data_IF_149174468665
#
_entry.id   IF_149174468665
#
_cell.length_a   1.000
_cell.length_b   1.000
_cell.length_c   1.000
_cell.angle_alpha   90.00
_cell.angle_beta   90.00
_cell.angle_gamma   90.00
#
_symmetry.space_group_name_H-M   'P 1'
#
loop_
_entity.id
_entity.type
_entity.pdbx_description
1 polymer ?
#
# COMPACT_ATOMS: atom_id res chain seq x y z
N UNK A 1 24.56 28.33 1.20
CA UNK A 1 24.34 28.26 -0.24
C UNK A 1 24.40 26.46 0.11
N UNK A 2 23.39 25.65 0.18
CA UNK A 2 23.60 24.09 0.83
C UNK A 2 22.92 23.66 -0.71
N UNK A 3 23.48 22.90 -1.21
CA UNK A 3 23.29 22.03 -3.06
C UNK A 3 22.54 20.95 -2.31
N UNK A 4 21.43 20.31 -2.60
CA UNK A 4 20.60 19.53 -2.40
C UNK A 4 20.70 18.69 -3.94
N UNK A 5 21.25 18.02 -3.98
CA UNK A 5 21.23 17.09 -4.94
C UNK A 5 20.11 15.93 -4.92
N UNK A 6 19.67 16.16 -5.96
CA UNK A 6 17.99 15.35 -5.89
C UNK A 6 18.53 13.62 -6.19
N UNK A 7 18.41 12.91 -5.72
CA UNK A 7 18.53 11.39 -6.00
C UNK A 7 17.92 11.12 -7.26
N UNK A 8 18.24 10.97 -8.84
CA UNK A 8 17.62 10.67 -9.38
C UNK A 8 17.22 8.72 -9.65
N UNK A 9 16.11 8.14 -8.95
CA UNK A 9 16.10 6.93 -9.32
C UNK A 9 15.72 6.86 -10.69
N UNK A 10 16.58 5.60 -10.83
CA UNK A 10 16.39 4.69 -12.50
C UNK A 10 15.80 3.93 -12.94
N UNK A 11 14.37 4.83 -12.75
CA UNK A 11 13.14 3.99 -13.08
C UNK A 11 12.96 3.42 -14.81
N UNK A 12 13.32 2.08 -14.86
CA UNK A 12 13.85 1.54 -16.03
C UNK A 12 12.02 1.65 -16.88
N UNK A 13 12.36 2.28 -18.07
CA UNK A 13 11.11 2.81 -18.66
C UNK A 13 11.13 2.19 -20.32
N UNK A 14 10.33 1.27 -20.73
CA UNK A 14 10.07 0.46 -21.86
C UNK A 14 8.69 1.48 -22.34
N UNK A 15 8.78 1.29 -23.65
CA UNK A 15 7.88 1.51 -24.43
C UNK A 15 8.03 0.49 -25.89
N UNK A 16 6.71 0.35 -26.22
CA UNK A 16 6.37 -1.26 -27.47
C UNK A 16 5.61 -0.47 -28.17
N UNK A 17 6.17 -0.31 -29.41
CA UNK A 17 5.35 0.66 -30.62
C UNK A 17 5.42 -0.83 -31.54
N UNK A 18 5.68 -2.14 -31.77
CA UNK A 18 5.61 -3.25 -32.16
C UNK A 18 4.26 -4.15 -32.10
N UNK A 19 4.19 -4.76 -32.66
CA UNK A 19 3.29 -6.20 -32.80
C UNK A 19 4.15 -7.07 -32.13
N UNK A 20 3.88 -7.89 -30.84
CA UNK A 20 4.39 -8.42 -30.26
C UNK A 20 4.13 -9.82 -29.71
N UNK A 21 4.74 -11.01 -29.91
CA UNK A 21 4.01 -12.51 -29.78
C UNK A 21 5.05 -12.97 -28.43
N UNK A 22 4.33 -13.49 -27.37
CA UNK A 22 5.03 -13.98 -26.46
C UNK A 22 5.43 -14.47 -25.18
N UNK A 23 5.70 -14.21 -24.45
CA UNK A 23 5.86 -14.21 -22.65
C UNK A 23 6.44 -13.14 -22.29
N UNK A 24 6.53 -12.19 -21.51
CA UNK A 24 7.41 -11.13 -21.03
C UNK A 24 7.58 -11.05 -19.40
N UNK A 25 8.63 -11.79 -18.84
CA UNK A 25 8.88 -11.57 -17.41
C UNK A 25 9.89 -10.48 -17.02
N UNK A 26 9.49 -9.49 -16.14
CA UNK A 26 10.38 -8.34 -15.12
C UNK A 26 10.58 -8.38 -13.78
N UNK A 27 11.99 -8.91 -13.05
CA UNK A 27 12.17 -9.32 -11.85
C UNK A 27 12.12 -8.30 -11.44
N UNK A 28 12.63 -6.92 -11.75
CA UNK A 28 12.55 -5.68 -11.25
C UNK A 28 11.33 -4.89 -11.49
N UNK A 29 10.74 -3.64 -10.52
CA UNK A 29 10.09 -2.69 -10.70
C UNK A 29 10.66 -1.96 -11.79
N UNK A 30 9.20 -2.15 -13.19
CA UNK A 30 9.65 -1.34 -14.26
C UNK A 30 8.63 -0.67 -14.79
N UNK A 31 8.20 0.35 -15.53
CA UNK A 31 7.47 1.03 -15.83
C UNK A 31 7.34 0.80 -17.64
N UNK A 32 6.13 -0.04 -17.84
CA UNK A 32 5.56 -0.37 -19.16
C UNK A 32 4.71 0.64 -20.38
N UNK A 33 5.22 0.85 -21.34
CA UNK A 33 4.20 1.46 -22.18
C UNK A 33 4.15 0.26 -23.33
N UNK A 34 3.08 -0.23 -23.40
CA UNK A 34 2.28 -0.97 -25.12
C UNK A 34 1.83 0.39 -25.64
N UNK A 35 1.98 1.00 -26.54
CA UNK A 35 1.17 1.64 -27.82
C UNK A 35 0.76 0.80 -29.30
N UNK A 36 1.64 -0.54 -29.46
CA UNK A 36 1.35 -1.46 -30.81
C UNK A 36 0.39 -2.50 -30.21
N UNK A 37 0.36 -3.50 -30.51
CA UNK A 37 0.06 -5.08 -30.78
C UNK A 37 0.43 -5.99 -29.63
N UNK A 38 0.25 -6.68 -28.29
CA UNK A 38 0.66 -7.52 -27.82
C UNK A 38 -0.58 -8.43 -27.67
N UNK A 39 0.41 -10.28 -27.70
CA UNK A 39 -0.23 -11.46 -27.74
C UNK A 39 0.14 -11.94 -26.69
N UNK A 40 -0.11 -12.83 -25.58
CA UNK A 40 0.39 -13.64 -24.77
C UNK A 40 0.58 -13.18 -23.79
N UNK A 41 1.44 -13.66 -22.93
CA UNK A 41 1.46 -12.93 -21.07
C UNK A 41 2.97 -12.38 -20.69
N UNK A 42 2.20 -11.44 -20.01
CA UNK A 42 3.37 -10.15 -19.20
C UNK A 42 3.06 -10.05 -17.19
N UNK A 43 3.94 -10.73 -17.11
CA UNK A 43 4.75 -10.44 -15.38
C UNK A 43 5.56 -9.55 -15.17
N UNK A 44 5.00 -8.38 -14.19
CA UNK A 44 5.79 -7.34 -13.94
C UNK A 44 5.50 -7.16 -12.58
N UNK A 45 6.54 -6.46 -11.63
CA UNK A 45 5.83 -5.52 -10.53
C UNK A 45 6.07 -4.06 -11.04
N UNK A 46 5.77 -3.12 -10.85
CA UNK A 46 5.56 -1.56 -10.74
C UNK A 46 4.38 -1.49 -12.13
N UNK A 47 4.35 -0.44 -12.96
CA UNK A 47 3.28 0.15 -13.96
C UNK A 47 3.47 -0.36 -15.14
N UNK A 48 2.33 -0.93 -15.77
CA UNK A 48 1.56 -1.00 -17.09
C UNK A 48 1.07 0.46 -17.54
N UNK A 49 1.20 1.18 -19.22
CA UNK A 49 -0.10 1.45 -19.56
C UNK A 49 0.14 1.13 -20.85
N UNK A 50 -1.15 0.82 -21.19
CA UNK A 50 -1.80 0.31 -22.85
C UNK A 50 -2.64 1.75 -23.22
N UNK A 51 -1.75 1.87 -24.19
CA UNK A 51 -1.89 3.11 -24.79
C UNK A 51 -3.61 3.07 -25.73
N UNK A 52 -3.41 4.50 -26.02
CA UNK A 52 -5.23 4.51 -26.52
C UNK A 52 -5.04 3.83 -28.26
N UNK A 53 -4.08 3.36 -28.38
CA UNK A 53 -4.51 2.87 -30.08
C UNK A 53 -3.90 1.38 -29.79
N UNK A 54 -3.56 1.36 -28.88
CA UNK A 54 -3.04 -0.05 -28.36
C UNK A 54 -4.32 -1.21 -28.52
N UNK A 55 -4.21 -2.55 -28.92
CA UNK A 55 -4.91 -3.78 -29.29
C UNK A 55 -4.09 -4.67 -28.44
N UNK A 56 -4.23 -5.70 -27.11
CA UNK A 56 -3.59 -6.16 -25.96
C UNK A 56 -4.46 -7.44 -25.63
N UNK A 57 -3.95 -8.69 -26.14
CA UNK A 57 -4.38 -10.03 -26.27
C UNK A 57 -3.80 -10.40 -25.20
N UNK A 58 -4.31 -10.57 -23.82
CA UNK A 58 -3.00 -11.45 -22.97
C UNK A 58 -3.10 -11.48 -21.38
N UNK A 59 -2.57 -12.38 -20.53
CA UNK A 59 -2.74 -12.68 -19.55
C UNK A 59 -1.68 -11.86 -18.56
N UNK A 60 -2.15 -10.81 -17.90
CA UNK A 60 -1.24 -9.49 -17.44
C UNK A 60 -1.35 -9.89 -15.63
N UNK A 61 -0.02 -9.73 -14.78
CA UNK A 61 0.29 -9.39 -13.86
C UNK A 61 0.56 -8.23 -13.50
N UNK A 62 0.38 -7.33 -12.92
CA UNK A 62 1.12 -5.99 -12.84
C UNK A 62 0.83 -5.51 -10.99
N UNK A 63 1.40 -4.08 -10.65
CA UNK A 63 1.15 -3.71 -9.54
C UNK A 63 0.22 -2.85 -9.67
N UNK A 64 0.19 -2.00 -10.88
CA UNK A 64 -0.64 -1.07 -11.44
C UNK A 64 -0.92 -1.14 -12.86
N UNK A 65 -2.05 -1.04 -13.54
CA UNK A 65 -2.71 -0.90 -14.67
C UNK A 65 -3.62 0.03 -15.27
N UNK A 66 -2.71 0.71 -16.07
CA UNK A 66 -3.69 2.03 -16.78
C UNK A 66 -4.04 1.23 -18.14
N UNK A 67 -5.34 1.29 -18.76
CA UNK A 67 -5.50 1.38 -19.84
C UNK A 67 -6.29 2.30 -20.87
N UNK A 68 -5.86 2.61 -21.90
CA UNK A 68 -6.15 3.79 -22.50
C UNK A 68 -7.02 3.59 -23.80
N UNK A 69 -6.50 1.99 -24.41
CA UNK A 69 -7.18 1.38 -25.52
C UNK A 69 -7.74 0.06 -25.73
N UNK A 70 -7.77 -0.78 -26.22
CA UNK A 70 -8.05 -2.01 -26.32
C UNK A 70 -7.48 -3.19 -25.63
N UNK A 71 -8.58 -3.85 -24.38
CA UNK A 71 -7.84 -5.15 -23.72
C UNK A 71 -8.74 -6.18 -23.83
N UNK A 72 -8.07 -7.38 -23.83
CA UNK A 72 -8.78 -8.44 -24.07
C UNK A 72 -8.06 -9.47 -23.32
N UNK A 73 -8.50 -10.14 -22.22
CA UNK A 73 -7.95 -11.40 -21.55
C UNK A 73 -8.42 -11.82 -19.84
N UNK A 74 -7.18 -11.43 -19.28
CA UNK A 74 -7.02 -12.04 -18.12
C UNK A 74 -6.21 -10.74 -16.90
N UNK A 75 -6.71 -10.05 -16.27
CA UNK A 75 -5.63 -9.20 -15.72
C UNK A 75 -5.54 -9.45 -14.06
N UNK A 76 -4.38 -9.86 -13.41
CA UNK A 76 -4.50 -9.54 -11.85
C UNK A 76 -3.33 -8.29 -12.08
N UNK A 77 -4.36 -7.87 -11.26
CA UNK A 77 -3.47 -6.10 -10.78
C UNK A 77 -3.10 -5.88 -9.12
N UNK A 78 -1.90 -6.06 -8.89
CA UNK A 78 -2.27 -6.69 -7.23
C UNK A 78 -2.44 -5.44 -6.13
N UNK A 79 -2.24 -4.37 -6.85
CA UNK A 79 -2.67 -3.02 -6.52
C UNK A 79 -4.06 -2.48 -6.75
N UNK A 80 -3.89 -1.54 -7.66
CA UNK A 80 -4.68 -0.49 -8.93
C UNK A 80 -5.26 -1.23 -10.02
N UNK A 81 -6.14 -1.30 -10.95
CA UNK A 81 -6.43 -1.25 -12.02
C UNK A 81 -7.44 0.36 -12.24
N UNK A 82 -6.77 1.48 -13.52
CA UNK A 82 -7.51 2.81 -13.77
C UNK A 82 -7.98 2.41 -15.65
N UNK A 83 -8.83 2.47 -15.60
CA UNK A 83 -9.91 2.33 -16.84
C UNK A 83 -9.52 3.61 -17.13
N UNK A 84 -9.58 4.35 -18.47
CA UNK A 84 -9.69 5.45 -18.78
C UNK A 84 -10.76 5.91 -20.16
N UNK A 85 -10.90 6.77 -20.08
CA UNK A 85 -12.16 7.12 -20.74
C UNK A 85 -12.54 6.83 -22.42
N UNK A 86 -11.17 6.54 -22.91
CA UNK A 86 -11.47 6.12 -24.18
C UNK A 86 -11.09 4.07 -24.00
N UNK A 87 -11.27 3.67 -23.19
CA UNK A 87 -10.94 1.86 -22.85
C UNK A 87 -11.66 1.42 -22.97
N UNK A 88 -11.71 0.08 -24.05
CA UNK A 88 -12.64 -0.85 -24.07
C UNK A 88 -11.92 -2.59 -23.50
N UNK A 89 -12.37 -2.72 -22.44
CA UNK A 89 -11.61 -3.93 -21.65
C UNK A 89 -13.08 -5.25 -22.02
N UNK A 90 -12.41 -6.43 -22.35
CA UNK A 90 -13.52 -7.34 -22.34
C UNK A 90 -12.18 -8.31 -21.59
N UNK A 91 -12.33 -8.63 -20.47
CA UNK A 91 -11.46 -9.06 -19.69
C UNK A 91 -11.93 -9.73 -18.31
N UNK A 92 -11.95 -10.64 -17.61
CA UNK A 92 -11.42 -11.24 -16.23
C UNK A 92 -10.48 -10.26 -14.87
N UNK A 93 -11.02 -8.98 -14.19
CA UNK A 93 -10.15 -8.84 -13.84
C UNK A 93 -10.02 -9.11 -12.31
N UNK A 94 -8.99 -9.57 -11.65
CA UNK A 94 -8.56 -9.79 -10.49
C UNK A 94 -8.16 -8.33 -9.52
N UNK A 95 -8.56 -7.50 -8.60
CA UNK A 95 -7.60 -6.46 -8.24
C UNK A 95 -7.71 -6.16 -6.98
N UNK A 96 -7.04 -5.16 -5.94
CA UNK A 96 -7.73 -4.85 -4.61
C UNK A 96 -8.38 -3.29 -5.10
N UNK A 97 -8.22 -2.74 -6.05
CA UNK A 97 -8.90 -1.30 -6.28
C UNK A 97 -9.01 -1.21 -7.50
N UNK A 98 -10.11 -0.80 -8.00
CA UNK A 98 -10.14 -0.48 -9.04
C UNK A 98 -10.92 0.85 -9.60
N UNK A 99 -10.29 1.79 -10.74
CA UNK A 99 -11.21 2.84 -10.86
C UNK A 99 -11.02 3.05 -12.26
N UNK A 100 -12.50 3.74 -12.81
CA UNK A 100 -13.09 3.60 -14.23
C UNK A 100 -13.64 4.86 -14.40
N UNK A 101 -13.34 5.30 -15.51
CA UNK A 101 -13.37 7.01 -16.05
C UNK A 101 -14.95 6.81 -16.43
N UNK A 102 -15.30 7.93 -16.82
CA UNK A 102 -17.05 8.00 -17.54
C UNK A 102 -16.46 8.24 -18.93
N UNK A 103 -17.11 7.25 -19.78
CA UNK A 103 -16.89 7.03 -20.99
C UNK A 103 -16.33 5.32 -20.87
N UNK A 104 -15.56 4.71 -20.41
CA UNK A 104 -14.60 3.54 -20.74
C UNK A 104 -16.12 2.42 -20.71
N UNK A 105 -15.56 1.43 -21.53
CA UNK A 105 -16.60 0.27 -21.60
C UNK A 105 -15.27 -0.98 -21.16
N UNK A 106 -16.04 -1.40 -19.62
CA UNK A 106 -15.81 -2.49 -19.41
C UNK A 106 -16.89 -3.81 -19.50
N UNK A 107 -16.28 -4.65 -19.90
CA UNK A 107 -17.49 -6.16 -19.87
C UNK A 107 -16.66 -7.58 -19.80
N UNK A 108 -16.76 -8.30 -18.49
CA UNK A 108 -16.24 -9.29 -17.93
C UNK A 108 -16.30 -9.19 -16.26
N UNK A 109 -15.79 -10.34 -15.73
CA UNK A 109 -15.55 -10.57 -14.20
C UNK A 109 -14.58 -9.88 -13.68
N UNK A 110 -14.79 -9.33 -12.40
CA UNK A 110 -14.22 -8.15 -11.50
C UNK A 110 -14.17 -9.28 -10.10
N UNK A 111 -13.37 -9.95 -9.56
CA UNK A 111 -12.86 -10.12 -8.61
C UNK A 111 -12.12 -9.40 -7.76
N UNK A 112 -12.48 -8.64 -6.09
CA UNK A 112 -11.73 -8.11 -5.58
C UNK A 112 -11.13 -8.39 -4.79
N UNK A 113 -9.89 -8.86 -4.53
CA UNK A 113 -8.79 -9.26 -3.83
C UNK A 113 -9.20 -8.24 -2.41
N UNK A 114 -9.98 -9.01 -1.61
CA UNK A 114 -9.81 -8.79 0.03
C UNK A 114 -8.45 -8.53 0.63
N UNK A 115 -8.37 -7.44 0.91
CA UNK A 115 -7.20 -7.34 2.18
C UNK A 115 -7.24 -8.24 3.07
N UNK A 116 -6.65 -9.37 3.27
CA UNK A 116 -6.49 -9.51 4.81
C UNK A 116 -5.77 -8.54 4.80
N UNK A 117 -5.97 -8.06 5.99
CA UNK A 117 -5.34 -6.80 6.60
C UNK A 117 -3.78 -6.81 7.30
N UNK A 118 -3.19 -6.67 6.03
CA UNK A 118 -1.43 -7.02 6.47
C UNK A 118 -1.20 -5.55 6.44
N UNK A 119 -1.49 -5.27 7.62
CA UNK A 119 0.16 -4.59 8.65
C UNK A 119 0.37 -2.89 7.56
N UNK A 120 -0.60 -2.25 7.72
CA UNK A 120 -0.14 -0.89 7.99
C UNK A 120 1.06 -0.73 9.17
N UNK A 121 1.99 -1.35 9.44
CA UNK A 121 2.70 -1.51 10.61
C UNK A 121 3.39 -0.14 10.36
N UNK A 122 3.22 1.01 9.87
CA UNK A 122 4.18 2.30 9.74
C UNK A 122 2.51 3.52 9.79
N UNK A 123 2.57 4.32 10.27
CA UNK A 123 1.88 5.50 10.58
C UNK A 123 0.03 5.35 10.06
N UNK A 124 -0.82 5.33 11.54
CA UNK A 124 -2.38 5.92 11.76
C UNK A 124 -2.52 5.66 13.38
N UNK A 125 -1.59 5.94 13.87
CA UNK A 125 -1.59 7.00 15.35
C UNK A 125 -2.60 8.18 14.85
N UNK A 126 -3.77 8.45 15.79
CA UNK A 126 -4.90 9.17 15.51
C UNK A 126 -5.60 8.90 14.70
N UNK A 127 -6.85 8.25 15.37
CA UNK A 127 -8.07 9.32 15.95
C UNK A 127 -8.59 8.14 16.70
N UNK A 128 -8.74 7.65 18.24
CA UNK A 128 -9.04 7.33 19.14
C UNK A 128 -8.50 7.68 20.72
N UNK A 129 -7.95 8.46 21.38
CA UNK A 129 -7.52 8.21 22.55
C UNK A 129 -7.91 7.11 23.23
N UNK A 130 -7.13 6.18 23.14
CA UNK A 130 -7.13 4.90 24.21
C UNK A 130 -7.00 5.44 25.74
N UNK A 131 -8.25 5.30 26.41
CA UNK A 131 -8.37 5.68 27.68
C UNK A 131 -6.91 4.83 28.34
N UNK A 132 -6.38 4.12 28.06
CA UNK A 132 -5.61 3.02 28.71
C UNK A 132 -4.43 3.22 27.81
N UNK A 133 -3.34 2.83 28.18
CA UNK A 133 -2.16 2.36 27.53
C UNK A 133 -1.36 1.15 27.90
N UNK A 134 -1.35 -0.05 27.47
CA UNK A 134 -0.33 -1.31 27.20
C UNK A 134 1.08 -0.57 27.96
N UNK A 135 1.62 -1.54 27.57
CA UNK A 135 2.93 -1.32 28.29
C UNK A 135 3.94 -0.91 27.18
N UNK A 136 3.83 -1.16 26.51
CA UNK A 136 4.56 -1.05 24.55
C UNK A 136 4.16 0.01 24.37
N UNK A 137 2.62 0.91 24.29
CA UNK A 137 2.27 1.67 24.43
C UNK A 137 2.74 3.52 25.47
N UNK A 138 2.84 3.08 26.57
CA UNK A 138 3.48 3.36 27.53
C UNK A 138 4.80 3.92 27.58
N UNK A 139 5.63 2.72 27.01
CA UNK A 139 7.25 3.00 26.62
C UNK A 139 7.31 4.07 25.62
N UNK A 140 6.67 3.94 24.91
CA UNK A 140 6.40 4.73 23.43
C UNK A 140 6.03 6.32 23.85
N UNK A 141 5.08 6.84 24.83
CA UNK A 141 4.30 7.41 25.29
C UNK A 141 5.96 8.51 26.43
N UNK A 142 6.31 7.74 27.27
CA UNK A 142 7.63 8.17 28.04
C UNK A 142 8.73 8.70 27.33
N UNK A 143 8.88 7.73 26.03
CA UNK A 143 9.92 7.56 25.41
C UNK A 143 11.32 7.06 26.48
N UNK A 144 10.64 5.95 27.09
CA UNK A 144 11.40 5.40 28.08
C UNK A 144 11.09 3.70 27.79
N UNK A 145 12.06 3.23 28.06
CA UNK A 145 12.39 1.49 27.80
C UNK A 145 11.85 0.95 28.92
N UNK A 146 10.90 -0.74 28.55
CA UNK A 146 9.85 -1.05 29.14
C UNK A 146 9.99 -1.53 30.24
N UNK A 147 11.86 -1.83 30.62
CA UNK A 147 12.37 -2.32 31.59
C UNK A 147 12.34 -1.03 33.14
N UNK A 148 12.41 0.06 32.88
CA UNK A 148 12.27 0.67 33.87
C UNK A 148 10.84 1.14 33.99
N UNK A 149 9.67 1.59 33.38
CA UNK A 149 8.35 1.35 33.31
C UNK A 149 8.17 0.01 34.62
N UNK A 150 8.39 -1.12 33.93
CA UNK A 150 8.38 -2.13 34.98
C UNK A 150 9.27 -2.00 36.52
N UNK A 151 10.03 -1.25 36.53
CA UNK A 151 10.87 -1.00 37.93
C UNK A 151 9.68 -0.40 38.28
N UNK A 152 9.07 0.58 38.09
CA UNK A 152 8.19 1.70 38.43
C UNK A 152 7.21 0.66 39.06
N UNK A 153 6.61 0.36 38.34
CA UNK A 153 5.22 -0.71 38.12
C UNK A 153 6.03 -1.01 39.79
N UNK A 154 7.14 -2.00 40.20
CA UNK A 154 7.28 -2.91 41.07
C UNK A 154 7.61 -1.95 42.19
N UNK A 155 7.92 -1.08 41.86
CA UNK A 155 8.26 -0.08 43.14
C UNK A 155 6.96 0.67 43.58
N UNK A 156 5.80 0.96 42.88
CA UNK A 156 4.60 1.25 42.88
C UNK A 156 4.89 3.21 42.96
N UNK A 157 5.82 3.37 42.23
CA UNK A 157 6.10 4.63 41.78
C UNK A 157 5.17 5.15 40.26
N UNK A 158 4.82 4.61 39.44
CA UNK A 158 3.70 4.85 38.37
C UNK A 158 2.83 4.20 38.39
N UNK A 159 1.57 4.71 38.11
CA UNK A 159 -0.14 4.68 38.11
C UNK A 159 0.09 3.62 37.12
N UNK A 160 -0.84 2.15 37.81
CA UNK A 160 -1.03 0.90 36.98
C UNK A 160 -2.32 0.29 37.22
N UNK A 161 -3.69 -0.46 36.44
CA UNK A 161 -4.08 -0.64 36.90
C UNK A 161 -3.92 -2.20 36.49
N UNK A 162 -4.43 -3.77 36.71
CA UNK A 162 -4.31 -4.75 36.44
C UNK A 162 -5.44 -5.38 36.05
N UNK A 163 -6.06 -5.13 34.16
CA UNK A 163 -7.56 -6.07 34.24
C UNK A 163 -7.28 -7.33 33.16
N UNK A 164 -7.66 -8.30 33.36
CA UNK A 164 -7.12 -9.73 32.69
C UNK A 164 -6.07 -10.48 32.87
N UNK A 165 -4.96 -9.86 33.66
CA UNK A 165 -3.80 -10.18 33.87
C UNK A 165 -3.00 -9.34 32.98
N UNK A 166 -2.76 -8.36 32.43
CA UNK A 166 -2.77 -7.75 32.37
C UNK A 166 -2.19 -5.93 32.42
N UNK A 167 -1.06 -5.52 32.38
CA UNK A 167 -0.85 -3.90 33.08
C UNK A 167 -1.39 -3.21 31.96
N UNK A 168 -2.27 -2.51 32.37
CA UNK A 168 -3.17 -1.09 31.61
C UNK A 168 -3.04 0.02 32.65
N UNK A 169 -2.55 0.88 31.77
CA UNK A 169 -2.15 2.61 32.15
C UNK A 169 -2.77 3.53 31.94
N UNK A 170 -4.14 3.87 32.94
CA UNK A 170 -4.86 5.44 32.55
C UNK A 170 -4.31 6.43 31.80
N UNK A 171 -4.78 7.09 30.58
CA UNK A 171 -4.21 8.11 30.20
C UNK A 171 -4.21 9.18 30.99
N UNK A 172 -5.22 9.54 31.64
CA UNK A 172 -5.36 11.02 32.57
C UNK A 172 -4.82 10.40 34.01
N UNK A 173 -4.45 9.21 34.58
CA UNK A 173 -3.47 8.60 35.63
C UNK A 173 -2.06 9.02 35.38
N UNK A 174 -1.08 8.73 33.99
CA UNK A 174 -0.15 8.55 33.60
C UNK A 174 0.39 10.31 33.41
N UNK A 175 -0.66 10.93 32.34
CA UNK A 175 -0.14 12.30 32.34
C UNK A 175 -0.24 13.47 33.79
N UNK A 176 -1.15 13.28 33.95
CA UNK A 176 -1.23 13.78 35.86
C UNK A 176 0.28 13.44 36.46
N UNK A 177 0.54 12.22 36.26
CA UNK A 177 1.87 11.72 36.93
C UNK A 177 3.14 12.18 36.32
N UNK A 178 3.37 12.31 35.30
CA UNK A 178 4.60 13.30 34.02
C UNK A 178 4.66 14.29 34.93
N UNK A 179 3.06 15.48 34.95
CA UNK A 179 3.53 16.70 35.55
C UNK A 179 3.95 16.56 36.52
N UNK A 180 3.56 15.69 37.96
CA UNK A 180 4.33 15.59 39.11
C UNK A 180 6.06 14.81 38.99
N UNK A 181 6.15 14.25 38.13
CA UNK A 181 7.66 13.52 38.55
C UNK A 181 9.07 14.55 37.43
N UNK A 182 8.51 14.48 36.07
CA UNK A 182 9.32 14.29 34.98
C UNK A 182 9.91 15.83 34.47
N UNK A 183 8.47 16.85 34.93
CA UNK A 183 8.69 17.88 34.31
C UNK A 183 8.92 18.89 35.62
N UNK A 184 10.19 18.50 36.62
CA UNK A 184 10.93 19.28 37.42
C UNK A 184 12.28 18.96 37.56
#
# INVERSE_FOLDING_TARGET
>A
MFNRKSKQNNEEYLEIEAGMKGTLEFKNPVRIRISGGFEGSLSMKGALIIGENALVSASIESDFVTIYGGFSGEITANKTIRLMRTSRVEANITTRAIFIEEGAVFNGGCNMLKEEALKDEKIKEETRESEFFDIEELSNYLEVDKTEILDWVRKGTIPCSTECGNLKFRKQDIDKWVEDNILR
#
